data_IF_447623464352
#
_entry.id   IF_447623464352
#
_cell.length_a   1.000
_cell.length_b   1.000
_cell.length_c   1.000
_cell.angle_alpha   90.00
_cell.angle_beta   90.00
_cell.angle_gamma   90.00
#
_symmetry.space_group_name_H-M   'P 1'
#
loop_
_entity.id
_entity.type
_entity.pdbx_description
1 polymer ?
#
# COMPACT_ATOMS: atom_id res chain seq x y z
N UNK A 1 -9.35 8.59 25.38
CA UNK A 1 -8.92 9.99 24.30
C UNK A 1 -8.39 9.13 23.00
N UNK A 2 -8.27 9.84 21.88
CA UNK A 2 -7.42 8.98 20.30
C UNK A 2 -7.98 8.78 19.66
N UNK A 3 -9.49 9.05 19.06
CA UNK A 3 -10.14 8.90 17.72
C UNK A 3 -9.88 10.02 16.94
N UNK A 4 -9.89 11.51 17.26
CA UNK A 4 -10.28 12.77 17.06
C UNK A 4 -8.54 12.85 16.65
N UNK A 5 -7.76 12.83 17.74
CA UNK A 5 -6.51 12.79 17.82
C UNK A 5 -5.80 12.24 16.43
N UNK A 6 -6.30 10.94 16.04
CA UNK A 6 -5.87 10.10 14.93
C UNK A 6 -6.48 10.92 13.31
N UNK A 7 -7.55 11.30 13.94
CA UNK A 7 -8.15 11.69 12.27
C UNK A 7 -7.68 12.52 11.65
N UNK A 8 -7.22 13.87 13.02
CA UNK A 8 -6.36 14.84 12.99
C UNK A 8 -5.16 14.86 12.63
N UNK A 9 -4.60 13.61 12.24
CA UNK A 9 -3.17 13.80 11.96
C UNK A 9 -3.32 12.71 10.46
N UNK A 10 -4.09 11.96 10.35
CA UNK A 10 -4.18 11.61 9.02
C UNK A 10 -4.44 12.72 8.11
N UNK A 11 -5.50 13.39 8.20
CA UNK A 11 -5.77 14.90 7.49
C UNK A 11 -4.66 15.64 7.29
N UNK A 12 -4.04 16.05 8.27
CA UNK A 12 -2.41 16.35 8.11
C UNK A 12 -1.76 16.16 7.43
N UNK A 13 -1.51 14.62 7.40
CA UNK A 13 -0.21 13.84 6.60
C UNK A 13 -1.42 13.29 4.65
N UNK A 14 -2.39 13.33 4.73
CA UNK A 14 -3.10 13.82 3.39
C UNK A 14 -2.75 15.13 2.88
N UNK A 15 -2.92 16.23 3.28
CA UNK A 15 -2.65 17.67 3.06
C UNK A 15 -1.72 17.57 2.54
N UNK A 16 -0.64 17.04 3.27
CA UNK A 16 0.39 17.44 3.09
C UNK A 16 1.38 16.55 2.09
N UNK A 17 1.14 15.21 1.56
CA UNK A 17 0.71 14.94 0.70
C UNK A 17 0.12 15.34 -0.99
N UNK A 18 -1.11 15.94 -0.63
CA UNK A 18 -1.68 16.56 -2.08
C UNK A 18 -0.95 18.09 -2.42
N UNK A 19 -0.26 18.43 -0.98
CA UNK A 19 0.52 19.47 -1.56
C UNK A 19 1.92 18.95 -2.09
N UNK A 20 2.43 18.38 -1.43
CA UNK A 20 4.42 17.57 -2.31
C UNK A 20 3.45 16.96 -3.50
N UNK A 21 2.71 16.37 -3.81
CA UNK A 21 2.26 16.20 -5.03
C UNK A 21 2.20 16.85 -6.37
N UNK A 22 1.41 17.95 -5.92
CA UNK A 22 1.48 19.26 -7.04
C UNK A 22 2.71 20.11 -7.13
N UNK A 23 3.59 20.11 -5.94
CA UNK A 23 5.19 20.46 -6.54
C UNK A 23 6.43 19.53 -7.06
N UNK A 24 5.64 17.98 -7.23
CA UNK A 24 6.80 17.04 -7.75
C UNK A 24 6.87 16.74 -8.92
N UNK A 25 7.50 17.09 -9.49
CA UNK A 25 7.52 16.32 -11.05
C UNK A 25 7.71 15.14 -11.48
N UNK A 26 6.51 14.42 -12.21
CA UNK A 26 6.90 13.28 -12.60
C UNK A 26 7.26 12.39 -11.82
N UNK A 27 8.71 12.31 -12.15
CA UNK A 27 9.68 11.62 -11.66
C UNK A 27 9.71 10.98 -10.42
N UNK A 28 9.69 12.55 -9.73
CA UNK A 28 9.21 12.22 -7.64
C UNK A 28 8.09 11.68 -7.28
N UNK A 29 7.03 11.66 -8.23
CA UNK A 29 5.68 11.22 -7.62
C UNK A 29 5.53 9.59 -6.96
N UNK A 30 6.56 8.75 -7.39
CA UNK A 30 6.55 7.27 -6.74
C UNK A 30 7.07 7.34 -5.21
N UNK A 31 7.88 8.51 -5.24
CA UNK A 31 9.06 8.78 -3.67
C UNK A 31 8.15 9.23 -2.80
N UNK A 32 7.58 10.60 -3.29
CA UNK A 32 6.42 11.30 -2.46
C UNK A 32 5.23 10.44 -1.90
N UNK A 33 4.59 9.47 -3.09
CA UNK A 33 3.41 8.47 -2.50
C UNK A 33 3.62 7.49 -1.61
N UNK A 34 5.00 6.78 -1.86
CA UNK A 34 5.89 6.23 -0.77
C UNK A 34 5.62 6.82 0.68
N UNK A 35 6.51 7.86 0.67
CA UNK A 35 6.94 8.54 1.66
C UNK A 35 5.66 8.65 2.70
N UNK A 36 4.23 9.24 2.34
CA UNK A 36 3.61 9.75 3.04
C UNK A 36 2.75 8.33 3.32
N UNK A 37 2.65 7.18 2.48
CA UNK A 37 1.78 5.99 2.94
C UNK A 37 2.72 5.48 4.39
N UNK A 38 3.53 5.19 4.20
CA UNK A 38 4.85 4.84 5.37
C UNK A 38 4.58 5.61 6.37
N UNK A 39 4.14 7.09 6.15
CA UNK A 39 4.29 8.37 7.21
C UNK A 39 2.64 7.59 7.76
N UNK A 40 1.39 7.52 6.91
CA UNK A 40 0.17 7.34 7.60
C UNK A 40 0.17 5.53 8.25
N UNK A 41 0.85 4.76 8.17
CA UNK A 41 1.47 3.53 8.65
C UNK A 41 0.60 2.50 7.45
N UNK A 42 0.52 2.83 6.13
CA UNK A 42 0.00 2.17 5.06
C UNK A 42 1.00 1.27 4.48
N UNK A 43 1.84 1.17 4.94
CA UNK A 43 3.46 0.36 4.16
C UNK A 43 4.23 1.36 3.34
N UNK A 44 3.80 0.13 1.95
CA UNK A 44 4.50 0.50 0.74
C UNK A 44 3.36 1.16 -0.21
N UNK A 45 3.66 2.34 -1.24
CA UNK A 45 2.87 2.56 -2.26
C UNK A 45 3.44 2.51 -3.65
N UNK A 46 2.92 1.76 -4.47
CA UNK A 46 3.09 1.72 -6.03
C UNK A 46 2.52 2.14 -6.79
N UNK A 47 2.82 3.07 -7.94
CA UNK A 47 2.15 3.44 -8.81
C UNK A 47 1.80 2.23 -10.19
N UNK A 48 1.38 2.49 -10.60
CA UNK A 48 1.11 1.79 -12.37
C UNK A 48 0.42 2.25 -13.37
N UNK A 49 1.00 2.55 -13.91
CA UNK A 49 0.81 3.62 -15.53
C UNK A 49 0.12 2.56 -16.34
N UNK A 50 -1.23 2.34 -16.88
CA UNK A 50 -1.70 1.68 -18.09
C UNK A 50 -0.48 2.61 -19.56
N UNK A 51 0.23 1.16 -20.18
CA UNK A 51 1.31 1.23 -21.19
C UNK A 51 0.30 1.98 -22.66
N UNK A 52 0.75 2.38 -23.30
CA UNK A 52 -0.06 3.09 -24.59
C UNK A 52 -0.89 2.16 -25.42
N UNK A 53 -0.92 0.72 -25.28
CA UNK A 53 -1.19 -0.27 -26.37
C UNK A 53 -2.69 -0.62 -25.04
N UNK A 54 -2.45 -0.31 -24.16
CA UNK A 54 -3.27 -1.04 -22.78
C UNK A 54 -3.77 -2.30 -22.73
N UNK A 55 -2.72 -2.72 -22.47
CA UNK A 55 -2.49 -4.42 -22.54
C UNK A 55 -1.88 -4.55 -21.14
N UNK A 56 -0.76 -3.67 -20.22
CA UNK A 56 0.07 -3.49 -18.91
C UNK A 56 -0.17 -2.77 -18.28
N UNK A 57 -0.11 -2.52 -17.18
CA UNK A 57 0.09 -1.98 -16.14
C UNK A 57 1.88 -1.79 -15.52
N UNK A 58 2.30 -0.76 -15.94
CA UNK A 58 3.75 -0.41 -15.88
C UNK A 58 4.15 -0.16 -14.63
N UNK A 59 4.86 -0.19 -13.79
CA UNK A 59 4.67 0.06 -12.78
C UNK A 59 5.88 1.63 -12.57
N UNK A 60 5.43 2.55 -11.83
CA UNK A 60 6.14 4.11 -11.86
C UNK A 60 7.85 4.15 -11.11
N UNK A 61 7.96 2.80 -10.93
CA UNK A 61 9.08 2.85 -9.93
C UNK A 61 10.03 1.33 -10.57
N UNK A 62 11.49 1.60 -10.38
CA UNK A 62 11.74 0.46 -10.58
C UNK A 62 11.92 -0.73 -9.49
N UNK A 63 12.00 -1.94 -10.08
CA UNK A 63 12.21 -3.24 -9.39
C UNK A 63 10.82 -4.21 -9.01
N UNK A 64 9.55 -3.20 -9.59
CA UNK A 64 8.40 -3.95 -9.44
C UNK A 64 8.25 -4.64 -10.71
N UNK A 65 7.29 -5.39 -10.77
CA UNK A 65 6.75 -5.99 -11.91
C UNK A 65 5.83 -5.95 -12.47
N UNK A 66 5.59 -6.41 -14.05
CA UNK A 66 4.56 -5.35 -15.27
C UNK A 66 3.25 -5.98 -14.86
N UNK A 67 2.18 -5.82 -14.52
CA UNK A 67 0.69 -6.50 -14.42
C UNK A 67 -0.03 -6.47 -15.59
N UNK A 68 -0.06 -7.72 -16.05
CA UNK A 68 -1.46 -8.06 -17.27
C UNK A 68 -2.20 -7.25 -16.87
N UNK A 69 -2.88 -6.98 -17.61
CA UNK A 69 -4.15 -5.97 -17.43
C UNK A 69 -5.44 -6.72 -17.57
N UNK A 70 -5.52 -7.46 -18.63
CA UNK A 70 -7.08 -8.29 -18.22
C UNK A 70 -6.57 -9.90 -17.58
N UNK A 71 -5.62 -9.93 -16.88
CA UNK A 71 -5.42 -11.35 -15.82
C UNK A 71 -5.26 -10.40 -14.72
N UNK A 72 -4.80 -9.57 -13.98
CA UNK A 72 -4.47 -8.98 -12.84
C UNK A 72 -5.71 -8.47 -12.27
N UNK A 73 -5.88 -7.93 -10.86
CA UNK A 73 -6.60 -7.99 -9.76
C UNK A 73 -6.39 -6.47 -9.93
N UNK A 74 -5.25 -6.00 -9.98
CA UNK A 74 -5.15 -4.55 -10.26
C UNK A 74 -5.66 -3.68 -11.47
N UNK A 75 -5.54 -4.69 -12.94
CA UNK A 75 -6.08 -4.40 -13.97
C UNK A 75 -7.97 -4.52 -13.67
N UNK A 76 -8.75 -5.53 -13.09
CA UNK A 76 -9.57 -5.17 -12.41
C UNK A 76 -9.87 -4.22 -11.90
N UNK A 77 -9.31 -3.50 -10.98
CA UNK A 77 -9.81 -2.34 -10.19
C UNK A 77 -9.43 -1.27 -11.00
N UNK A 78 -8.83 -1.06 -12.19
CA UNK A 78 -8.68 -0.28 -13.68
C UNK A 78 -9.48 -0.06 -13.75
N UNK A 79 -10.17 -1.09 -14.61
CA UNK A 79 -11.42 -0.95 -15.54
C UNK A 79 -12.86 -0.87 -15.42
N UNK A 80 -12.49 -1.32 -13.71
CA UNK A 80 -14.04 -1.30 -13.21
C UNK A 80 -14.15 0.16 -12.19
N UNK A 81 -12.72 1.01 -12.59
CA UNK A 81 -13.27 2.34 -11.55
C UNK A 81 -13.40 1.35 -10.08
N UNK A 82 -13.11 0.32 -9.67
CA UNK A 82 -13.42 -0.10 -8.33
C UNK A 82 -12.82 -0.24 -7.83
N UNK A 83 -12.73 -0.03 -5.96
CA UNK A 83 -11.62 -0.47 -5.25
C UNK A 83 -11.29 -2.35 -4.93
N UNK A 84 -10.34 -2.60 -4.91
CA UNK A 84 -10.32 -4.03 -5.01
C UNK A 84 -9.34 -4.50 -3.62
N UNK A 85 -9.76 -5.30 -2.71
CA UNK A 85 -8.89 -5.73 -2.16
C UNK A 85 -8.55 -6.94 -1.61
N UNK A 86 -7.34 -7.69 -1.56
CA UNK A 86 -6.82 -9.09 -1.67
C UNK A 86 -5.98 -9.45 -0.45
N UNK A 87 -6.11 -10.22 0.07
CA UNK A 87 -5.45 -11.04 1.29
C UNK A 87 -3.87 -11.56 0.63
N UNK A 88 -2.77 -10.74 1.01
CA UNK A 88 -0.91 -11.78 0.68
C UNK A 88 -1.12 -13.25 1.15
N UNK A 89 -0.58 -14.05 0.52
CA UNK A 89 0.20 -14.82 1.16
C UNK A 89 0.39 -14.87 2.49
N UNK A 90 1.16 -13.93 2.75
CA UNK A 90 2.05 -13.67 3.83
C UNK A 90 1.40 -13.37 4.99
N UNK A 91 -0.19 -12.97 4.87
CA UNK A 91 -0.66 -12.29 5.93
C UNK A 91 -1.53 -10.90 5.84
N UNK A 92 -0.76 -10.08 4.68
CA UNK A 92 -1.09 -8.46 4.49
C UNK A 92 -1.93 -8.57 3.25
N UNK A 93 -2.20 -7.28 2.63
CA UNK A 93 -3.39 -6.79 2.26
C UNK A 93 -3.01 -5.74 0.64
N UNK A 94 -2.87 -6.44 0.14
CA UNK A 94 -3.10 -5.40 -1.56
C UNK A 94 -4.40 -4.87 -1.90
N UNK A 95 -4.02 -3.49 -1.59
CA UNK A 95 -5.41 -2.73 -2.06
C UNK A 95 -5.02 -2.16 -3.12
N UNK A 96 -6.29 -2.27 -4.35
CA UNK A 96 -6.06 -1.89 -5.36
C UNK A 96 -6.90 -0.25 -5.63
N UNK A 97 -6.30 0.82 -5.95
CA UNK A 97 -7.06 1.86 -5.91
C UNK A 97 -6.77 2.46 -7.50
N UNK A 98 -8.22 2.49 -7.70
CA UNK A 98 -8.37 3.57 -9.07
C UNK A 98 -8.07 4.99 -9.05
N UNK A 99 -7.18 5.54 -9.64
CA UNK A 99 -6.90 7.01 -9.89
C UNK A 99 -7.28 7.51 -11.35
N UNK A 100 -8.99 7.70 -10.64
CA UNK A 100 -9.14 8.36 -12.07
C UNK A 100 -8.76 10.01 -11.86
N UNK A 101 -8.17 10.74 -13.14
CA UNK A 101 -8.53 11.82 -13.56
C UNK A 101 -10.28 12.26 -14.00
N UNK A 102 -10.93 13.09 -13.62
CA UNK A 102 -12.36 13.28 -14.16
C UNK A 102 -12.62 13.45 -15.23
N UNK A 103 -11.52 13.10 -16.10
CA UNK A 103 -11.37 13.32 -17.82
C UNK A 103 -10.93 12.02 -18.60
N UNK A 104 -11.58 11.07 -18.68
CA UNK A 104 -11.71 10.17 -19.24
C UNK A 104 -9.99 9.55 -19.07
N UNK A 105 -9.07 9.66 -19.06
CA UNK A 105 -7.76 9.23 -18.62
C UNK A 105 -7.70 8.54 -17.54
N UNK A 106 -7.59 7.68 -17.40
CA UNK A 106 -7.45 6.69 -16.26
C UNK A 106 -5.97 5.93 -16.12
N UNK A 107 -5.65 6.69 -14.90
CA UNK A 107 -4.04 5.61 -14.35
C UNK A 107 -5.24 4.92 -13.13
N UNK A 108 -3.57 4.09 -13.12
CA UNK A 108 -3.96 3.02 -11.63
C UNK A 108 -2.77 3.59 -10.39
N UNK A 109 -3.43 3.45 -9.27
CA UNK A 109 -2.34 3.04 -7.99
C UNK A 109 -2.24 2.04 -7.50
N UNK A 110 -1.51 1.76 -6.95
CA UNK A 110 -1.18 0.39 -5.60
C UNK A 110 -1.12 0.88 -4.58
N UNK A 111 -2.16 1.17 -3.89
CA UNK A 111 -1.16 1.15 -2.28
C UNK A 111 -1.65 -0.18 -1.42
N UNK A 112 -0.03 -0.89 -1.66
CA UNK A 112 0.30 -1.70 -0.56
C UNK A 112 0.40 -1.89 0.40
N UNK A 113 -0.76 -2.20 1.49
CA UNK A 113 -0.62 -2.57 2.89
C UNK A 113 0.03 -3.67 3.32
N UNK A 114 1.16 -3.40 3.51
CA UNK A 114 1.92 -4.08 4.24
C UNK A 114 1.55 -3.92 5.28
N UNK A 115 1.40 -5.34 5.96
CA UNK A 115 0.94 -5.38 7.76
C UNK A 115 1.49 -4.80 8.45
N UNK A 116 1.47 -3.98 9.37
CA UNK A 116 2.56 -3.17 10.31
C UNK A 116 3.52 -4.40 10.29
N UNK A 117 4.92 -4.36 10.35
CA UNK A 117 5.87 -5.70 10.38
C UNK A 117 5.34 -5.99 11.79
N UNK A 118 5.22 -7.49 11.98
CA UNK A 118 4.87 -7.97 13.48
C UNK A 118 5.61 -7.91 14.24
N UNK A 119 5.30 -7.37 15.26
CA UNK A 119 6.23 -7.04 16.19
C UNK A 119 6.70 -7.99 16.39
N UNK A 120 7.47 -8.85 16.66
CA UNK A 120 7.88 -10.16 16.98
C UNK A 120 7.42 -10.51 18.49
N UNK A 121 6.25 -10.86 18.47
CA UNK A 121 5.76 -11.45 19.90
C UNK A 121 6.72 -12.34 20.27
N UNK A 122 7.73 -11.50 21.67
CA UNK A 122 8.66 -12.20 22.09
C UNK A 122 8.05 -13.68 22.35
N UNK A 123 9.15 -14.24 22.20
CA UNK A 123 8.80 -16.02 22.15
C UNK A 123 8.87 -16.61 23.48
N UNK A 124 7.74 -16.87 23.55
CA UNK A 124 7.40 -17.26 24.80
C UNK A 124 8.34 -17.74 25.69
N UNK A 125 8.94 -17.39 26.64
CA UNK A 125 9.86 -17.67 28.24
C UNK A 125 9.71 -19.65 27.92
N UNK A 126 10.79 -20.14 27.83
CA UNK A 126 10.92 -21.70 28.28
C UNK A 126 10.02 -21.55 29.81
N UNK A 127 9.00 -23.04 29.57
CA UNK A 127 8.60 -23.31 30.69
C UNK A 127 9.56 -23.57 32.14
N UNK A 128 9.81 -22.92 33.27
CA UNK A 128 10.56 -23.61 34.08
C UNK A 128 10.66 -25.05 34.34
N UNK A 129 11.59 -25.63 34.50
CA UNK A 129 11.86 -27.01 34.18
C UNK A 129 11.64 -27.33 35.64
N UNK A 130 11.03 -28.70 35.61
CA UNK A 130 10.63 -28.91 37.15
C UNK A 130 11.15 -29.40 37.83
N UNK A 131 11.33 -29.15 39.25
CA UNK A 131 11.90 -29.36 40.62
C UNK A 131 11.31 -30.59 40.17
N UNK A 132 12.16 -31.76 40.15
CA UNK A 132 12.13 -33.18 39.98
C UNK A 132 12.25 -33.44 41.68
N UNK A 133 11.38 -33.44 42.31
CA UNK A 133 11.10 -34.04 43.99
C UNK A 133 11.47 -35.44 43.92
N UNK A 134 12.86 -36.00 44.06
CA UNK A 134 12.91 -37.37 44.62
C UNK A 134 13.05 -37.37 46.09
N UNK A 135 12.22 -38.04 46.77
CA UNK A 135 11.95 -38.78 48.02
C UNK A 135 12.96 -38.67 48.65
#
# INVERSE_FOLDING_TARGET
MDRNVSVGSGERLLDELVRAAQLASPAELPVVFNRYAEAMGLGRAVIYLVDIQQRLLVPFVEGEPELELDASPAGWAYRTGSLRVEETPSGGLNVWLPLADGHAHRCAALVQLRPPASVAHPSPLPAPQGLGAAA
#
